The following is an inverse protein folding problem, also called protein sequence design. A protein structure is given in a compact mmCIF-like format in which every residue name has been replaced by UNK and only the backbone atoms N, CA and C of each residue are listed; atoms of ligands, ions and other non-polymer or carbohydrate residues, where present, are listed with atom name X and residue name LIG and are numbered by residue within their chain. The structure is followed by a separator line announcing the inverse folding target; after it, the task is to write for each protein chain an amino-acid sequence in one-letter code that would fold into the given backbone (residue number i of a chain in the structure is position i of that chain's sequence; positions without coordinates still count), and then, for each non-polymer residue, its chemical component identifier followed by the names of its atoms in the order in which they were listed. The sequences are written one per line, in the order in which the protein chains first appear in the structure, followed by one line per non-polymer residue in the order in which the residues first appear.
data_IF_169576622217
#
_entry.id   IF_169576622217
#
_cell.length_a   1.000
_cell.length_b   1.000
_cell.length_c   1.000
_cell.angle_alpha   90.00
_cell.angle_beta   90.00
_cell.angle_gamma   90.00
#
_symmetry.space_group_name_H-M   'P 1'
#
loop_
_entity.id
_entity.type
_entity.pdbx_description
1 polymer ?
#
# COMPACT_ATOMS: atom_id res chain seq x y z
N UNK A 1 -17.81 -9.37 4.72
CA UNK A 1 -17.44 -9.88 3.51
C UNK A 1 -18.57 -9.11 3.01
N UNK A 2 -17.92 -8.14 2.04
CA UNK A 2 -19.16 -7.88 0.47
C UNK A 2 -18.84 -7.88 -0.49
N UNK A 3 -17.62 -8.32 -0.90
CA UNK A 3 -17.47 -9.79 -1.78
C UNK A 3 -16.54 -10.82 -1.60
N UNK A 4 -16.28 -12.12 -1.97
CA UNK A 4 -15.79 -13.02 -1.65
C UNK A 4 -14.25 -13.18 -1.39
N UNK A 5 -13.84 -12.05 -1.97
CA UNK A 5 -11.91 -11.65 -1.77
C UNK A 5 -12.14 -10.07 -1.31
N UNK A 6 -13.12 -8.87 -0.75
CA UNK A 6 -13.33 -7.93 -0.15
C UNK A 6 -14.22 -7.95 1.05
N UNK A 7 -13.40 -7.31 2.37
CA UNK A 7 -14.06 -7.79 3.69
C UNK A 7 -13.98 -5.81 4.63
N UNK A 8 -15.04 -5.52 4.58
CA UNK A 8 -15.26 -4.19 4.94
C UNK A 8 -15.34 -3.97 6.48
N UNK A 9 -14.81 -3.28 6.85
CA UNK A 9 -14.44 -2.47 8.38
C UNK A 9 -14.74 -1.60 8.73
N UNK A 10 -16.65 -1.33 9.41
CA UNK A 10 -17.28 -0.19 9.21
C UNK A 10 -16.97 0.58 11.43
N UNK A 11 -17.02 1.54 11.19
CA UNK A 11 -17.32 2.54 12.79
C UNK A 11 -18.46 2.20 13.31
N UNK A 12 -18.43 2.15 14.20
CA UNK A 12 -19.43 1.61 15.11
C UNK A 12 -20.31 2.97 15.54
N UNK A 13 -21.60 2.37 15.32
CA UNK A 13 -22.80 3.84 15.11
C UNK A 13 -22.84 4.38 13.67
N UNK A 14 -22.01 3.99 12.70
CA UNK A 14 -21.90 4.57 11.39
C UNK A 14 -23.00 4.57 10.33
N UNK A 15 -24.23 4.07 10.93
CA UNK A 15 -25.46 3.31 9.87
C UNK A 15 -25.72 4.37 9.19
N UNK A 16 -25.77 4.18 8.07
CA UNK A 16 -26.44 5.26 7.02
C UNK A 16 -25.07 6.75 6.78
N UNK A 17 -24.48 6.81 7.27
CA UNK A 17 -23.26 7.95 7.08
C UNK A 17 -22.41 7.76 5.74
N UNK A 18 -22.09 9.15 5.25
CA UNK A 18 -21.60 8.49 3.74
C UNK A 18 -19.91 8.94 4.33
N UNK A 19 -19.18 8.45 4.40
CA UNK A 19 -17.71 8.67 5.06
C UNK A 19 -16.71 8.08 3.24
N UNK A 20 -15.50 8.54 4.16
CA UNK A 20 -13.54 8.35 3.16
C UNK A 20 -14.14 7.11 3.09
N UNK A 21 -12.92 6.45 2.23
CA UNK A 21 -13.17 5.24 2.20
C UNK A 21 -11.27 4.73 2.00
N UNK A 22 -10.88 3.84 3.02
CA UNK A 22 -9.58 3.49 2.42
C UNK A 22 -9.43 2.13 1.82
N UNK A 23 -9.13 1.76 0.47
CA UNK A 23 -8.43 0.79 0.41
C UNK A 23 -6.87 0.00 0.68
N UNK A 24 -7.50 -0.81 1.63
CA UNK A 24 -5.93 -1.53 2.08
C UNK A 24 -5.45 -2.48 1.86
N UNK A 25 -4.35 -3.04 1.15
CA UNK A 25 -3.83 -4.02 0.09
C UNK A 25 -2.69 -4.28 0.95
N UNK A 26 -2.65 -5.39 1.73
CA UNK A 26 -1.72 -5.94 2.61
C UNK A 26 0.07 -5.77 1.77
N UNK A 27 0.43 -6.26 2.61
CA UNK A 27 2.09 -6.89 1.95
C UNK A 27 2.08 -8.35 2.32
N UNK A 28 3.46 -8.74 1.72
CA UNK A 28 3.67 -10.18 1.74
C UNK A 28 4.37 -10.46 0.67
N UNK A 29 5.10 -9.85 -0.10
CA UNK A 29 6.11 -9.88 -1.51
C UNK A 29 5.02 -10.29 -2.27
N UNK A 30 3.72 -10.03 -2.44
CA UNK A 30 3.05 -10.65 -3.47
C UNK A 30 2.67 -12.19 -3.69
N UNK A 31 3.43 -12.96 -2.65
CA UNK A 31 3.36 -14.68 -2.51
C UNK A 31 2.58 -14.63 -1.09
N UNK A 32 2.85 -14.00 -0.28
CA UNK A 32 2.02 -14.38 1.27
C UNK A 32 1.16 -13.19 2.02
N UNK A 33 0.36 -13.69 2.58
CA UNK A 33 -0.91 -12.43 3.33
C UNK A 33 -2.00 -12.84 2.75
N UNK A 34 -3.17 -12.35 3.34
CA UNK A 34 -4.25 -11.90 3.11
C UNK A 34 -5.13 -11.05 4.03
N UNK A 35 -6.27 -10.72 3.44
CA UNK A 35 -6.79 -9.92 4.66
C UNK A 35 -6.94 -9.46 5.92
N UNK A 36 -6.33 -10.90 6.35
CA UNK A 36 -6.50 -11.03 7.75
C UNK A 36 -4.82 -10.80 8.69
N UNK A 37 -3.81 -10.46 7.83
CA UNK A 37 -2.43 -9.97 8.03
C UNK A 37 -2.63 -8.81 7.86
N UNK A 38 -3.73 -7.97 7.62
CA UNK A 38 -4.05 -6.30 7.92
C UNK A 38 -5.31 -6.08 8.64
N UNK A 39 -5.58 -6.81 9.25
CA UNK A 39 -6.40 -7.22 10.21
C UNK A 39 -6.81 -5.79 11.28
N UNK A 40 -5.83 -6.40 12.28
CA UNK A 40 -5.48 -5.27 13.00
C UNK A 40 -5.77 -3.79 12.99
N UNK A 41 -4.54 -3.45 11.49
CA UNK A 41 -4.59 -2.53 11.13
C UNK A 41 -5.83 -1.75 10.79
N UNK A 42 -6.67 -2.34 10.24
CA UNK A 42 -7.39 -1.61 9.30
C UNK A 42 -9.19 -1.82 10.59
N UNK A 43 -9.27 -2.62 11.14
CA UNK A 43 -9.81 -2.20 12.23
C UNK A 43 -9.72 -1.49 13.52
N UNK A 44 -8.26 -1.03 13.73
CA UNK A 44 -8.19 0.21 14.43
C UNK A 44 -8.10 1.88 13.71
N UNK A 45 -8.00 1.57 12.13
CA UNK A 45 -8.45 2.79 11.67
C UNK A 45 -10.07 3.14 11.31
N UNK A 46 -10.86 1.79 11.19
CA UNK A 46 -12.14 1.73 11.04
C UNK A 46 -12.62 2.15 12.81
N UNK A 47 -12.34 1.71 13.73
CA UNK A 47 -12.47 2.34 14.66
C UNK A 47 -12.17 3.75 15.47
N UNK A 48 -11.79 4.44 14.59
CA UNK A 48 -11.39 6.30 14.80
C UNK A 48 -13.18 7.11 14.24
N UNK A 49 -14.05 5.95 13.97
CA UNK A 49 -15.22 6.61 13.66
C UNK A 49 -15.07 7.72 12.47
N UNK A 50 -14.09 7.53 11.42
CA UNK A 50 -14.25 8.69 10.77
C UNK A 50 -13.75 8.16 9.38
N UNK A 51 -13.62 6.89 9.12
CA UNK A 51 -13.44 6.44 7.72
C UNK A 51 -13.89 5.27 7.39
N UNK A 52 -14.58 4.09 6.47
CA UNK A 52 -14.67 3.05 5.82
C UNK A 52 -13.33 2.42 5.83
N UNK A 53 -13.05 1.37 5.91
CA UNK A 53 -11.62 0.57 5.68
C UNK A 53 -12.06 -0.65 4.77
N UNK A 54 -12.01 -0.90 3.71
CA UNK A 54 -11.56 -2.21 2.65
C UNK A 54 -10.69 -2.66 2.86
N UNK A 55 -9.91 -4.18 3.14
CA UNK A 55 -9.08 -5.08 3.11
C UNK A 55 -9.75 -5.97 1.41
N UNK A 56 -8.55 -6.16 0.62
CA UNK A 56 -8.74 -7.01 -0.55
C UNK A 56 -7.46 -8.22 -0.31
N UNK A 57 -8.28 -9.74 -0.81
CA UNK A 57 -7.45 -10.54 -0.67
C UNK A 57 -7.02 -10.70 -2.34
N UNK A 58 -6.45 -9.72 -2.62
CA UNK A 58 -5.61 -10.30 -4.34
C UNK A 58 -5.03 -11.37 -4.47
N UNK A 59 -5.03 -11.90 -5.53
CA UNK A 59 -4.61 -13.01 -6.07
C UNK A 59 -2.70 -13.43 -6.28
N UNK A 60 -2.50 -14.00 -5.37
CA UNK A 60 -0.71 -14.12 -5.12
C UNK A 60 0.02 -15.03 -6.13
N UNK A 61 1.33 -14.71 -6.28
CA UNK A 61 2.06 -15.53 -7.01
C UNK A 61 2.75 -16.15 -6.42
N UNK A 62 3.42 -17.85 -6.48
CA UNK A 62 3.53 -17.70 -8.08
C UNK A 62 2.37 -18.19 -8.58
N UNK A 63 1.15 -18.92 -8.10
CA UNK A 63 0.12 -19.18 -8.71
C UNK A 63 -0.59 -18.53 -9.50
N UNK A 64 -0.37 -16.81 -9.02
CA UNK A 64 -1.31 -15.59 -10.02
C UNK A 64 -0.07 -14.84 -9.80
N UNK A 65 1.26 -14.97 -11.13
CA UNK A 65 2.05 -13.90 -11.09
C UNK A 65 1.62 -12.27 -11.35
N UNK A 66 2.62 -11.12 -12.00
CA UNK A 66 2.06 -10.70 -12.84
C UNK A 66 1.34 -10.55 -13.55
N UNK A 67 0.00 -9.91 -14.36
CA UNK A 67 0.07 -8.71 -13.59
C UNK A 67 -1.54 -9.29 -12.78
N UNK A 68 -1.83 -10.24 -12.40
CA UNK A 68 -3.46 -10.54 -12.15
C UNK A 68 -3.72 -9.96 -10.78
N UNK A 69 -2.73 -10.27 -9.39
CA UNK A 69 -3.11 -9.41 -8.39
C UNK A 69 -3.32 -8.03 -8.34
N UNK A 70 -2.32 -7.14 -9.99
CA UNK A 70 -2.79 -6.00 -9.69
C UNK A 70 -4.21 -5.30 -10.45
N UNK A 71 -4.41 -6.18 -10.98
CA UNK A 71 -5.63 -6.34 -12.13
C UNK A 71 -7.13 -6.78 -11.03
N UNK A 72 -6.84 -7.77 -10.02
CA UNK A 72 -8.21 -7.25 -8.71
C UNK A 72 -8.00 -6.05 -7.89
N UNK A 73 -7.01 -5.24 -8.11
CA UNK A 73 -6.53 -3.74 -7.34
C UNK A 73 -7.61 -2.98 -8.01
N UNK A 74 -7.19 -3.04 -9.48
CA UNK A 74 -8.03 -2.11 -9.93
C UNK A 74 -9.59 -2.47 -10.09
N UNK A 75 -9.57 -3.74 -10.32
CA UNK A 75 -11.18 -3.86 -9.61
C UNK A 75 -12.04 -4.10 -9.10
N UNK A 76 -11.03 -3.75 -7.91
CA UNK A 76 -11.33 -3.52 -6.49
C UNK A 76 -11.85 -1.64 -6.61
N UNK A 77 -11.19 -1.27 -6.71
CA UNK A 77 -11.40 0.47 -7.23
C UNK A 77 -12.82 0.55 -7.67
N UNK A 78 -12.70 0.17 -8.72
CA UNK A 78 -14.20 0.39 -9.98
C UNK A 78 -15.06 -0.54 -9.13
N UNK A 79 -15.16 -1.10 -8.37
CA UNK A 79 -16.58 -1.96 -7.69
C UNK A 79 -16.60 -0.94 -6.28
N UNK A 80 -15.88 -0.26 -5.72
CA UNK A 80 -15.85 0.53 -4.83
C UNK A 80 -16.77 1.59 -5.58
N UNK A 81 -16.30 2.67 -6.58
CA UNK A 81 -16.96 3.91 -6.69
C UNK A 81 -18.42 3.37 -7.55
N UNK A 82 -18.54 1.88 -8.42
CA UNK A 82 -19.69 1.45 -8.62
C UNK A 82 -20.83 1.13 -7.95
N UNK A 83 -20.52 1.12 -6.04
CA UNK A 83 -21.07 0.48 -4.87
C UNK A 83 -21.06 1.57 -4.19
N UNK A 84 -20.62 2.76 -4.38
CA UNK A 84 -20.53 3.41 -3.13
C UNK A 84 -21.58 4.15 -2.50
N UNK A 85 -22.47 4.38 -3.18
CA UNK A 85 -23.85 4.63 -2.24
C UNK A 85 -24.39 3.18 -1.65
N UNK A 86 -24.53 2.05 -1.99
CA UNK A 86 -24.52 1.19 -1.25
C UNK A 86 -23.91 0.89 -0.07
N UNK A 87 -22.38 1.33 -0.26
CA UNK A 87 -21.57 0.79 0.65
C UNK A 87 -21.57 2.44 1.72
N UNK A 88 -22.25 3.00 1.43
CA UNK A 88 -21.84 4.60 2.34
C UNK A 88 -20.43 5.09 2.27
N UNK A 89 -20.67 4.81 0.92
CA UNK A 89 -18.82 5.74 0.62
C UNK A 89 -18.84 7.15 -0.30
N UNK A 90 -17.92 7.59 0.41
CA UNK A 90 -18.19 9.10 -0.52
C UNK A 90 -16.87 9.03 -1.88
N UNK A 91 -17.19 8.66 -3.31
CA UNK A 91 -16.61 8.66 -4.23
C UNK A 91 -15.57 9.46 -4.35
N UNK A 92 -15.14 10.79 -3.93
CA UNK A 92 -14.71 11.42 -4.18
C UNK A 92 -13.62 11.80 -3.41
N UNK A 93 -13.71 10.69 -1.86
CA UNK A 93 -13.07 10.89 -0.86
C UNK A 93 -12.15 9.56 -1.07
N UNK A 94 -11.85 8.83 -1.80
CA UNK A 94 -10.99 7.45 -2.26
C UNK A 94 -9.71 7.33 -2.04
N UNK A 95 -9.31 6.98 -0.49
CA UNK A 95 -7.49 6.45 -0.47
C UNK A 95 -7.24 4.93 -0.98
N UNK A 96 -6.18 4.80 -1.88
CA UNK A 96 -5.67 3.80 -1.86
C UNK A 96 -4.79 3.39 -0.75
N UNK A 97 -4.00 2.16 -0.08
CA UNK A 97 -2.88 2.23 0.80
C UNK A 97 -2.52 0.83 0.75
N UNK A 98 -0.98 0.63 1.28
CA UNK A 98 -0.69 -0.61 1.67
C UNK A 98 0.66 -0.59 2.14
N UNK A 99 1.21 -2.01 2.80
CA UNK A 99 2.44 -2.37 3.13
C UNK A 99 3.50 -2.82 2.35
N UNK A 100 4.76 -2.73 2.30
CA UNK A 100 5.51 -3.20 1.32
C UNK A 100 5.27 -3.17 -0.41
N UNK A 101 4.68 -4.72 -0.84
CA UNK A 101 3.95 -5.15 -1.80
C UNK A 101 2.86 -4.46 -2.06
N UNK A 102 2.05 -4.39 -1.05
CA UNK A 102 0.70 -3.86 -1.11
C UNK A 102 1.00 -1.99 -1.17
N UNK A 103 1.83 -1.77 -0.79
CA UNK A 103 2.23 -0.70 -1.04
C UNK A 103 2.66 -0.36 -3.02
N UNK A 104 3.17 -1.07 -3.41
CA UNK A 104 3.90 -1.23 -4.85
C UNK A 104 2.43 -1.50 -5.70
N UNK A 105 1.81 -2.76 -5.20
CA UNK A 105 0.31 -2.64 -5.97
C UNK A 105 -0.61 -1.32 -5.69
N UNK A 106 -0.83 -0.38 -4.58
CA UNK A 106 -1.59 0.69 -4.45
C UNK A 106 -0.69 1.85 -5.54
N UNK A 107 0.26 1.84 -5.77
CA UNK A 107 1.05 2.65 -6.94
C UNK A 107 0.48 2.79 -8.39
N UNK A 108 0.77 1.09 -8.50
CA UNK A 108 0.92 0.51 -9.99
C UNK A 108 -0.83 0.80 -9.89
N UNK A 109 -2.11 1.19 -9.37
CA UNK A 109 -3.05 0.76 -9.49
C UNK A 109 -3.61 2.48 -9.59
N UNK A 110 -3.00 3.25 -9.13
CA UNK A 110 -2.93 4.94 -8.76
C UNK A 110 -2.57 5.09 -10.65
N UNK A 111 -1.63 4.32 -10.64
CA UNK A 111 -0.73 4.96 -12.08
C UNK A 111 -1.72 4.51 -13.74
N UNK A 112 -2.49 3.32 -13.14
CA UNK A 112 -3.05 2.51 -14.10
C UNK A 112 -4.05 3.30 -15.17
N UNK A 113 -4.01 2.97 -16.44
CA UNK A 113 -5.23 3.81 -17.43
C UNK A 113 -6.86 4.00 -16.78
N UNK A 114 -7.41 2.89 -15.66
CA UNK A 114 -8.63 3.08 -15.09
C UNK A 114 -8.68 4.00 -14.38
N UNK A 115 -7.93 3.93 -13.28
CA UNK A 115 -7.99 4.48 -12.07
C UNK A 115 -6.87 6.04 -11.44
N UNK A 116 -6.48 6.24 -12.59
CA UNK A 116 -5.64 7.79 -12.59
C UNK A 116 -6.78 8.91 -12.84
N UNK A 117 -6.81 9.63 -11.74
CA UNK A 117 -7.42 10.54 -11.31
C UNK A 117 -8.99 10.41 -10.51
N UNK A 118 -8.78 9.38 -10.28
CA UNK A 118 -10.44 8.41 -9.59
C UNK A 118 -9.66 8.48 -7.96
N UNK A 119 -8.57 8.52 -7.33
CA UNK A 119 -8.12 8.31 -6.66
C UNK A 119 -7.55 9.53 -5.65
N UNK A 120 -7.98 10.01 -4.55
CA UNK A 120 -7.64 10.84 -4.07
C UNK A 120 -6.32 11.43 -3.01
N UNK A 121 -5.95 10.21 -2.54
CA UNK A 121 -4.87 9.98 -2.16
C UNK A 121 -4.24 8.55 -1.88
N UNK A 122 -2.60 8.38 -1.70
CA UNK A 122 -1.84 6.92 -1.09
C UNK A 122 -1.65 7.33 -0.15
N UNK A 123 -1.34 6.19 0.96
CA UNK A 123 -1.50 5.85 1.82
C UNK A 123 -0.06 4.63 1.73
N UNK A 124 0.97 4.37 2.01
CA UNK A 124 2.15 3.93 1.75
C UNK A 124 2.90 3.80 3.33
N UNK A 125 3.12 2.04 2.99
CA UNK A 125 4.31 2.03 4.29
C UNK A 125 5.33 0.73 3.39
N UNK A 126 6.23 1.68 4.05
CA UNK A 126 7.44 0.94 3.39
C UNK A 126 7.45 0.41 2.67
N UNK A 127 7.14 0.99 1.40
CA UNK A 127 6.65 0.40 -0.32
C UNK A 127 7.82 0.14 -1.04
N UNK A 128 7.50 -1.17 -1.68
CA UNK A 128 8.32 -1.67 -2.80
C UNK A 128 8.10 -0.73 -3.53
N UNK A 129 9.17 0.05 -4.39
CA UNK A 129 9.56 0.85 -5.65
C UNK A 129 9.90 0.15 -6.76
N UNK A 130 10.59 -0.31 -6.34
CA UNK A 130 11.67 -1.30 -7.72
C UNK A 130 11.21 -2.28 -7.21
N UNK A 131 10.67 -3.81 -7.94
CA UNK A 131 11.14 -5.14 -8.08
C UNK A 131 12.47 -5.43 -8.04
N UNK A 132 13.54 -5.42 -7.63
CA UNK A 132 15.16 -5.80 -7.69
C UNK A 132 16.21 -5.08 -6.73
N UNK A 133 17.09 -6.08 -6.38
CA UNK A 133 18.40 -5.21 -5.98
C UNK A 133 18.51 -3.93 -6.34
N UNK A 134 18.17 -2.53 -6.30
CA UNK A 134 18.99 -1.41 -7.12
C UNK A 134 19.66 -0.83 -6.55
N UNK A 135 21.08 -1.87 -5.64
CA UNK A 135 22.12 -1.19 -5.25
C UNK A 135 22.29 -0.26 -3.88
N UNK A 136 21.05 0.22 -3.64
CA UNK A 136 20.92 1.00 -2.62
C UNK A 136 21.91 1.19 -1.52
N UNK A 137 22.68 1.99 -0.65
CA UNK A 137 23.09 1.86 1.08
C UNK A 137 22.36 1.20 1.36
N UNK A 138 20.72 1.24 1.66
CA UNK A 138 19.95 0.78 2.13
C UNK A 138 19.84 -0.60 2.13
N UNK A 139 19.40 -1.30 1.09
CA UNK A 139 19.56 -2.41 0.30
C UNK A 139 20.96 -3.53 0.99
N UNK A 140 22.07 -3.05 0.83
CA UNK A 140 23.04 -3.06 1.54
C UNK A 140 23.27 -3.47 3.40
N UNK A 141 23.34 -2.37 3.27
CA UNK A 141 23.17 -2.52 4.97
C UNK A 141 22.24 -3.00 6.20
N UNK A 142 20.88 -3.37 5.57
CA UNK A 142 20.00 -3.91 6.16
C UNK A 142 19.61 -5.41 5.52
N UNK A 143 20.61 -5.79 4.58
CA UNK A 143 20.14 -6.60 3.64
C UNK A 143 19.98 -8.07 4.97
N UNK A 144 20.02 -8.43 5.82
CA UNK A 144 20.21 -9.56 6.99
C UNK A 144 19.37 -8.83 8.46
N UNK A 145 18.44 -10.04 8.86
CA UNK A 145 18.20 -9.74 9.96
C UNK A 145 16.72 -8.21 10.72
N UNK A 146 16.48 -7.45 9.71
CA UNK A 146 15.89 -6.22 10.46
C UNK A 146 14.20 -6.38 9.96
N UNK A 147 13.80 -7.80 9.62
CA UNK A 147 12.03 -7.50 8.99
C UNK A 147 12.14 -8.57 7.81
N UNK A 148 12.83 -7.78 7.07
CA UNK A 148 12.78 -8.31 5.66
C UNK A 148 14.68 -8.45 4.92
N UNK A 149 14.80 -10.01 4.49
CA UNK A 149 16.24 -10.14 4.40
C UNK A 149 15.82 -9.85 2.46
N UNK A 150 17.42 -9.66 1.86
CA UNK A 150 17.31 -9.29 0.87
C UNK A 150 16.92 -10.38 0.07
N UNK A 151 17.43 -11.70 0.57
CA UNK A 151 17.75 -13.05 -0.49
C UNK A 151 15.71 -13.05 -0.30
N UNK A 152 14.92 -13.08 1.10
CA UNK A 152 13.72 -13.14 0.60
C UNK A 152 12.93 -12.32 0.18
N UNK A 153 13.47 -11.04 -0.06
CA UNK A 153 12.96 -9.80 -1.25
C UNK A 153 13.02 -10.51 -2.59
N UNK A 154 14.55 -10.95 -2.84
CA UNK A 154 14.53 -11.31 -4.90
C UNK A 154 13.89 -12.62 -4.85
N UNK A 155 13.65 -13.46 -4.08
CA UNK A 155 12.40 -14.91 -4.25
C UNK A 155 11.41 -14.20 -4.21
N UNK A 156 10.88 -13.17 -3.96
CA UNK A 156 9.44 -12.53 -4.06
C UNK A 156 9.41 -11.83 -5.29
N UNK A 157 10.54 -11.20 -5.61
CA UNK A 157 10.36 -10.49 -7.04
C UNK A 157 10.40 -11.59 -7.86
N UNK A 158 11.21 -13.05 -7.84
CA UNK A 158 11.28 -13.32 -9.00
C UNK A 158 9.69 -14.55 -8.89
N UNK A 159 8.87 -14.66 -8.24
CA UNK A 159 8.31 -15.34 -7.64
C UNK A 159 7.05 -14.39 -8.53
N UNK A 160 6.73 -13.44 -8.27
CA UNK A 160 6.09 -12.34 -8.96
C UNK A 160 5.89 -12.14 -10.66
N UNK A 161 7.27 -11.61 -10.60
CA UNK A 161 7.59 -11.65 -11.86
C UNK A 161 8.19 -12.52 -13.23
N UNK A 162 7.61 -13.49 -12.53
CA UNK A 162 8.11 -15.09 -13.15
C UNK A 162 7.52 -15.04 -15.16
N UNK A 163 6.62 -14.00 -15.25
CA UNK A 163 6.29 -13.80 -16.74
C UNK A 163 6.44 -12.71 -17.16
N UNK A 164 7.41 -12.04 -16.47
CA UNK A 164 7.22 -9.99 -16.82
C UNK A 164 8.95 -10.02 -16.72
N UNK A 165 9.16 -8.73 -17.39
CA UNK A 165 10.17 -7.87 -17.11
C UNK A 165 9.83 -7.51 -15.81
N UNK A 166 10.60 -7.40 -14.47
CA UNK A 166 10.86 -6.92 -12.98
C UNK A 166 11.11 -5.33 -13.40
N UNK A 167 11.74 -5.16 -14.72
CA UNK A 167 12.09 -3.59 -14.83
C UNK A 167 10.55 -2.66 -15.74
N UNK A 168 9.62 -3.22 -15.74
CA UNK A 168 8.65 -2.81 -16.51
C UNK A 168 8.04 -1.91 -15.07
N UNK A 169 7.63 -0.79 -16.08
CA UNK A 169 7.29 0.94 -14.49
C UNK A 169 6.22 0.24 -14.06
N UNK A 170 5.05 -0.68 -14.97
CA UNK A 170 4.03 -1.10 -13.91
C UNK A 170 4.30 -2.05 -12.47
N UNK A 171 5.41 -2.34 -12.57
CA UNK A 171 5.59 -3.80 -11.54
C UNK A 171 6.80 -2.76 -10.80
N UNK A 172 7.99 -1.78 -11.40
CA UNK A 172 9.15 -1.15 -10.76
C UNK A 172 8.43 0.57 -10.81
N UNK A 173 7.27 0.79 -9.99
CA UNK A 173 6.94 2.13 -10.16
C UNK A 173 7.86 3.43 -10.10
N UNK A 174 9.15 2.69 -9.24
CA UNK A 174 9.82 3.71 -9.19
C UNK A 174 10.86 4.26 -10.46
N UNK A 175 10.84 3.64 -12.02
CA UNK A 175 11.52 3.90 -12.65
C UNK A 175 10.70 4.33 -13.81
N UNK A 176 9.55 4.98 -13.28
CA UNK A 176 7.89 5.76 -14.10
C UNK A 176 9.12 7.08 -14.70
N UNK A 177 8.52 7.52 -15.65
CA UNK A 177 9.10 8.92 -15.60
C UNK A 177 8.70 10.24 -14.76
N UNK A 178 9.31 11.27 -14.08
CA UNK A 178 8.78 12.11 -13.18
C UNK A 178 7.13 13.00 -13.81
N UNK A 179 7.05 12.79 -15.18
CA UNK A 179 5.69 13.58 -15.32
C UNK A 179 4.94 12.04 -15.04
N UNK A 180 5.14 11.18 -15.24
CA UNK A 180 4.53 10.13 -14.90
C UNK A 180 3.77 9.77 -13.13
N UNK A 181 4.86 9.91 -12.66
CA UNK A 181 5.04 9.89 -10.89
C UNK A 181 4.21 10.96 -10.40
N UNK A 182 4.18 12.02 -11.66
CA UNK A 182 3.53 13.29 -10.74
C UNK A 182 1.71 13.31 -11.40
N UNK A 183 1.64 12.34 -12.08
CA UNK A 183 -0.02 11.95 -12.13
C UNK A 183 -0.37 11.30 -10.87
N UNK A 184 0.21 10.76 -9.93
CA UNK A 184 0.27 10.32 -8.41
C UNK A 184 -0.76 10.97 -7.50
N UNK A 185 -1.25 10.81 -7.02
CA UNK A 185 -1.85 11.83 -6.15
C UNK A 185 -1.15 12.03 -5.27
N UNK A 186 -1.81 12.97 -3.93
CA UNK A 186 -1.58 13.10 -2.74
C UNK A 186 -1.11 11.72 -1.53
N UNK A 187 0.43 12.18 -1.16
CA UNK A 187 0.72 10.43 -0.47
C UNK A 187 1.69 10.78 0.73
N UNK A 188 0.92 10.01 1.30
CA UNK A 188 1.96 9.80 2.92
C UNK A 188 2.57 8.18 2.42
N UNK A 189 3.82 8.64 2.60
CA UNK A 189 4.84 7.23 2.74
C UNK A 189 5.46 7.41 4.18
N UNK A 190 5.34 6.31 4.63
CA UNK A 190 5.89 6.37 6.29
C UNK A 190 6.87 5.05 6.05
N UNK A 191 8.47 5.19 5.92
CA UNK A 191 9.14 4.38 6.09
C UNK A 191 9.55 3.85 7.39
N UNK A 192 10.48 2.55 7.34
CA UNK A 192 10.97 2.00 8.39
C UNK A 192 12.55 2.71 8.48
N UNK A 193 13.48 2.70 8.96
CA UNK A 193 15.04 3.57 9.33
C UNK A 193 15.63 2.67 8.92
N UNK A 194 15.21 1.05 9.82
CA UNK A 194 16.24 -0.22 9.47
C UNK A 194 15.55 -1.13 8.05
N UNK A 195 15.88 -0.71 7.20
CA UNK A 195 14.96 -1.39 6.15
C UNK A 195 15.23 -1.27 4.46
N UNK A 196 15.48 -2.49 4.13
CA UNK A 196 16.13 -2.71 2.77
C UNK A 196 15.54 -1.70 1.96
N UNK A 197 14.21 -1.35 1.74
CA UNK A 197 13.56 -0.70 1.23
C UNK A 197 13.19 0.95 0.96
N UNK A 198 13.93 1.50 2.41
CA UNK A 198 14.29 3.08 2.81
C UNK A 198 14.46 3.70 1.67
N UNK A 199 15.31 3.55 1.01
CA UNK A 199 16.05 4.43 0.03
C UNK A 199 15.35 4.38 -1.04
N UNK A 200 14.51 3.32 -1.49
CA UNK A 200 13.58 2.87 -2.28
C UNK A 200 12.18 4.25 -2.45
N UNK A 201 12.03 4.47 -1.15
CA UNK A 201 10.81 5.31 -0.54
C UNK A 201 11.19 6.32 -0.60
N UNK A 202 12.58 6.79 -0.16
CA UNK A 202 13.12 7.76 -0.63
C UNK A 202 13.66 9.09 -1.94
N UNK A 203 14.13 7.70 -2.76
CA UNK A 203 13.56 8.15 -4.00
C UNK A 203 12.74 8.60 -4.46
N UNK A 204 11.58 7.89 -4.43
CA UNK A 204 10.23 8.22 -5.10
C UNK A 204 9.77 9.53 -4.05
N UNK A 205 10.30 9.90 -2.86
CA UNK A 205 9.35 10.84 -2.43
C UNK A 205 10.04 12.12 -3.20
N UNK A 206 11.38 12.15 -3.35
CA UNK A 206 12.42 13.66 -3.77
C UNK A 206 12.06 13.64 -4.93
N UNK A 207 11.60 12.73 -6.20
CA UNK A 207 10.65 12.85 -7.48
C UNK A 207 9.40 12.99 -7.56
N UNK A 208 8.47 12.97 -6.16
CA UNK A 208 7.25 13.29 -6.28
C UNK A 208 7.13 14.88 -6.00
N UNK A 209 7.55 15.57 -6.39
CA UNK A 209 7.91 16.92 -5.85
C UNK A 209 6.68 17.87 -5.51
N UNK A 210 6.62 17.49 -4.08
CA UNK A 210 5.58 18.64 -2.89
C UNK A 210 3.99 17.91 -2.78
N UNK A 211 4.13 16.47 -3.51
CA UNK A 211 3.06 16.06 -3.63
C UNK A 211 3.21 14.64 -2.45
N UNK A 212 4.13 14.23 -2.30
CA UNK A 212 4.44 13.37 -1.07
C UNK A 212 4.87 14.29 0.16
N UNK A 213 4.61 13.61 1.67
CA UNK A 213 4.63 13.76 2.63
C UNK A 213 6.01 12.63 3.36
N UNK A 214 6.95 12.69 3.11
CA UNK A 214 7.44 11.20 3.45
C UNK A 214 7.69 11.30 5.25
N UNK A 215 7.58 10.51 5.98
CA UNK A 215 7.79 10.40 7.15
C UNK A 215 8.43 9.02 7.65
N UNK A 216 9.78 9.44 8.39
CA UNK A 216 10.79 8.55 8.30
C UNK A 216 10.64 7.84 10.17
N UNK A 217 10.20 6.64 10.66
CA UNK A 217 10.16 5.94 12.03
C UNK A 217 11.34 5.46 12.41
N UNK A 218 12.11 6.44 13.47
CA UNK A 218 13.47 5.74 14.15
C UNK A 218 13.14 5.02 14.97
N UNK A 219 14.09 3.80 14.59
CA UNK A 219 14.50 2.61 15.08
C UNK A 219 13.50 1.00 15.08
N UNK A 220 12.35 1.74 13.61
CA UNK A 220 11.48 0.77 13.37
C UNK A 220 12.11 -0.36 12.17
N UNK A 221 12.00 -1.22 11.88
CA UNK A 221 12.27 -2.15 11.12
C UNK A 221 10.73 -2.40 10.46
N UNK A 222 11.42 -3.26 9.33
CA UNK A 222 10.06 -3.67 7.97
C UNK A 222 9.17 -4.49 8.80
N UNK A 223 7.83 -4.21 8.28
CA UNK A 223 6.80 -5.17 8.73
C UNK A 223 6.34 -4.78 10.23
N UNK A 224 6.50 -3.06 10.42
CA UNK A 224 6.05 -2.76 12.06
C UNK A 224 4.32 -2.36 11.74
N UNK A 225 3.43 -2.57 10.58
CA UNK A 225 2.31 -2.80 10.49
C UNK A 225 1.47 -4.15 10.91
N UNK A 226 2.04 -5.06 10.37
CA UNK A 226 2.03 -6.72 10.61
C UNK A 226 2.21 -7.71 12.01
N UNK A 227 3.73 -7.00 12.21
CA UNK A 227 3.94 -7.68 13.40
C UNK A 227 4.22 -7.37 14.56
N UNK A 228 3.80 -8.51 15.91
CA UNK A 228 3.83 -7.97 16.73
C UNK A 228 5.24 -7.18 17.36
N UNK A 229 5.29 -6.50 18.24
CA UNK A 229 6.52 -6.18 19.00
C UNK A 229 7.42 -4.59 18.61
N UNK A 230 6.69 -4.26 17.52
CA UNK A 230 6.69 -2.87 17.33
C UNK A 230 5.56 -1.96 17.73
N UNK A 231 4.83 -1.95 18.63
CA UNK A 231 3.56 -1.19 19.22
C UNK A 231 3.87 0.55 19.13
N UNK A 232 4.63 1.20 19.36
CA UNK A 232 5.62 2.40 19.37
C UNK A 232 4.89 2.81 17.81
N UNK A 233 5.68 2.31 16.85
CA UNK A 233 5.04 2.53 15.29
C UNK A 233 4.20 2.34 14.53
N UNK A 234 3.51 1.18 15.40
CA UNK A 234 1.66 0.62 14.49
C UNK A 234 0.89 2.00 15.10
N UNK A 235 0.93 2.06 16.66
CA UNK A 235 0.30 3.27 17.42
C UNK A 235 0.28 4.68 16.53
N UNK A 236 1.53 4.97 16.21
CA UNK A 236 1.97 6.31 15.79
C UNK A 236 1.18 6.02 14.05
N UNK A 237 1.73 4.98 13.59
CA UNK A 237 0.94 4.71 12.24
C UNK A 237 -0.32 4.92 11.78
N UNK A 238 -1.32 4.43 12.60
CA UNK A 238 -2.70 4.50 12.97
C UNK A 238 -2.98 6.01 13.01
N UNK A 239 -2.16 6.69 14.40
CA UNK A 239 -2.97 8.34 14.33
C UNK A 239 -2.10 8.82 13.06
N UNK A 240 -1.06 8.55 12.32
CA UNK A 240 -0.87 9.54 11.23
C UNK A 240 -1.19 9.11 9.65
N UNK A 241 -1.97 8.07 9.77
CA UNK A 241 -2.81 7.53 9.07
C UNK A 241 -4.16 7.95 8.87
N UNK A 242 -4.75 8.37 10.03
CA UNK A 242 -6.09 9.17 10.23
C UNK A 242 -5.71 10.70 9.91
N UNK A 243 -4.64 10.92 10.37
CA UNK A 243 -4.51 12.31 10.10
C UNK A 243 -4.24 12.71 9.05
N UNK A 244 -3.84 12.21 8.08
CA UNK A 244 -3.69 11.90 6.59
C UNK A 244 -5.05 11.93 5.81
N UNK A 245 -5.74 10.98 6.31
CA UNK A 245 -6.74 10.52 5.61
C UNK A 245 -8.36 11.71 5.83
N UNK A 246 -8.23 12.12 6.96
CA UNK A 246 -8.94 13.13 7.44
C UNK A 246 -8.88 14.21 7.45
N UNK A 247 -8.07 15.04 7.20
CA UNK A 247 -7.24 16.26 7.35
C UNK A 247 -7.03 16.88 5.99
N UNK A 248 -7.77 17.55 4.73
CA UNK A 248 -7.77 18.31 3.68
C UNK A 248 -6.57 19.27 4.34
#
# INVERSE_FOLDING_TARGET
MITPNMRLYEPKGSQGQCLPVLLYLHGGGWTFGSINSCGRFCDALAASGKMRVIALDYRLAPKHPYPEGLDDCISAVNYIIDHAAELHIDANHITIGGDSSGGNLALATALSETCCGKIESLLLFYPVTKAFDDGSESWQQYSKGFGLDAEIMEAFNRAYTINADNRCSAISVGLCSDEELNMLPRTLLIAAERDILRDQGLNLAERMCGKIQRIEYKGAVHLFITVPGQKTAFDRAVKDAIGFICNK
#
